data_IF_571453508084
#
_entry.id   IF_571453508084
#
_cell.length_a   1.000
_cell.length_b   1.000
_cell.length_c   1.000
_cell.angle_alpha   90.00
_cell.angle_beta   90.00
_cell.angle_gamma   90.00
#
_symmetry.space_group_name_H-M   'P 1'
#
loop_
_entity.id
_entity.type
_entity.pdbx_description
1 polymer ?
#
# COMPACT_ATOMS: atom_id res chain seq x y z
N UNK A 1 57.02 35.51 58.09
CA UNK A 1 56.67 35.90 56.79
C UNK A 1 56.38 34.86 55.59
N UNK A 2 55.47 33.53 55.27
CA UNK A 2 56.13 33.05 54.26
C UNK A 2 54.76 33.37 53.40
N UNK A 3 55.01 34.04 52.06
CA UNK A 3 54.23 34.28 50.87
C UNK A 3 53.33 32.76 50.36
N UNK A 4 52.51 32.17 50.73
CA UNK A 4 51.72 31.12 50.16
C UNK A 4 50.99 31.95 48.76
N UNK A 5 51.77 31.01 47.29
CA UNK A 5 51.27 31.57 46.24
C UNK A 5 50.23 30.43 45.77
N UNK A 6 48.18 30.62 45.60
CA UNK A 6 47.65 29.86 45.04
C UNK A 6 48.20 30.08 43.90
N UNK A 7 48.13 28.58 43.15
CA UNK A 7 47.94 28.19 41.55
C UNK A 7 46.50 28.05 41.50
N UNK A 8 45.69 28.49 40.91
CA UNK A 8 44.18 28.05 40.44
C UNK A 8 44.62 27.66 39.02
N UNK A 9 44.38 25.72 38.95
CA UNK A 9 44.12 24.87 37.78
C UNK A 9 43.09 25.26 36.98
N UNK A 10 43.42 26.16 35.72
CA UNK A 10 42.23 25.99 35.22
C UNK A 10 41.89 24.40 34.63
N UNK A 11 40.78 23.54 34.67
CA UNK A 11 40.34 22.65 33.99
C UNK A 11 39.86 22.87 32.72
N UNK A 12 39.88 23.32 31.78
CA UNK A 12 39.33 22.98 30.69
C UNK A 12 38.77 21.70 30.10
N UNK A 13 37.60 22.05 30.63
CA UNK A 13 36.42 20.49 29.79
C UNK A 13 36.23 20.81 28.39
N UNK A 14 37.01 19.83 27.46
CA UNK A 14 36.69 19.71 25.75
C UNK A 14 35.24 19.10 25.84
N UNK A 15 34.49 19.26 25.82
CA UNK A 15 33.13 18.75 25.73
C UNK A 15 33.30 18.78 24.07
N UNK A 16 33.44 17.33 23.81
CA UNK A 16 33.45 16.29 22.70
C UNK A 16 32.31 16.25 22.28
N UNK A 17 31.15 17.04 21.19
CA UNK A 17 30.01 16.93 20.31
C UNK A 17 30.50 15.89 19.31
N UNK A 18 30.09 14.71 20.13
CA UNK A 18 30.26 13.93 18.69
C UNK A 18 29.01 14.05 17.57
N UNK A 19 29.65 14.62 16.59
CA UNK A 19 28.73 14.88 15.29
C UNK A 19 29.08 12.93 14.82
N UNK A 20 27.50 12.44 14.68
CA UNK A 20 27.26 11.24 13.91
C UNK A 20 27.70 11.65 12.37
N UNK A 21 28.85 11.60 12.12
CA UNK A 21 28.97 11.30 10.59
C UNK A 21 28.11 9.92 9.92
N UNK A 22 27.15 10.59 9.85
CA UNK A 22 26.04 9.31 8.85
C UNK A 22 27.31 9.15 7.71
N UNK A 23 27.41 7.34 7.91
CA UNK A 23 28.98 7.10 6.99
C UNK A 23 27.74 7.26 5.40
N UNK A 24 29.07 7.52 4.37
CA UNK A 24 28.67 7.66 3.07
C UNK A 24 28.26 6.62 2.42
N UNK A 25 28.29 5.01 2.97
CA UNK A 25 28.27 4.21 2.16
C UNK A 25 27.07 2.92 2.48
N UNK A 26 26.11 3.78 2.97
CA UNK A 26 24.80 3.24 3.00
C UNK A 26 24.20 3.44 1.60
N UNK A 27 24.35 2.34 1.08
CA UNK A 27 23.21 1.91 -0.62
C UNK A 27 22.00 2.65 -0.37
N UNK A 28 22.12 3.43 -1.15
CA UNK A 28 20.77 4.57 -1.37
C UNK A 28 19.86 3.35 -1.69
N UNK A 29 18.39 3.25 -0.93
CA UNK A 29 17.18 3.14 -1.36
C UNK A 29 16.59 2.80 -2.59
N UNK A 30 16.60 2.11 -3.22
CA UNK A 30 15.79 2.04 -4.79
C UNK A 30 14.27 1.45 -4.77
N UNK A 31 14.13 2.80 -5.43
CA UNK A 31 11.94 2.53 -5.45
C UNK A 31 11.90 1.35 -5.66
N UNK A 32 12.74 0.60 -6.49
CA UNK A 32 11.84 -1.15 -7.13
C UNK A 32 12.45 -1.43 -5.83
N UNK A 33 13.35 -1.87 -5.27
CA UNK A 33 13.26 -2.32 -3.68
C UNK A 33 12.22 -2.84 -3.26
N UNK A 34 11.27 -1.38 -3.01
CA UNK A 34 10.03 -1.46 -1.92
C UNK A 34 8.96 -1.95 -2.99
N UNK A 35 8.52 -2.06 -4.37
CA UNK A 35 8.01 -2.91 -5.22
C UNK A 35 7.01 -4.40 -4.69
N UNK A 36 5.59 -4.25 -4.45
CA UNK A 36 5.81 -5.83 -4.05
C UNK A 36 4.89 -5.82 -3.14
N UNK A 37 4.40 -6.87 -2.74
CA UNK A 37 3.56 -7.11 -1.06
C UNK A 37 4.76 -7.68 0.12
N UNK A 38 4.33 -7.01 0.87
CA UNK A 38 4.98 -7.43 2.19
C UNK A 38 3.81 -7.92 3.38
N UNK A 39 4.17 -8.50 4.58
CA UNK A 39 3.55 -9.34 5.58
C UNK A 39 4.29 -8.76 6.97
N UNK A 40 3.57 -8.54 7.73
CA UNK A 40 3.51 -8.43 9.10
C UNK A 40 2.74 -9.63 10.31
N UNK A 41 2.92 -9.62 11.03
CA UNK A 41 2.17 -10.33 12.03
C UNK A 41 2.59 -9.73 13.52
N UNK A 42 1.71 -9.08 14.40
CA UNK A 42 2.17 -8.94 15.60
C UNK A 42 0.47 -8.97 16.61
N UNK A 43 0.81 -9.77 17.62
CA UNK A 43 -0.58 -9.72 18.70
C UNK A 43 -1.52 -10.22 18.00
N UNK A 44 -1.52 -11.69 17.21
CA UNK A 44 -2.68 -11.95 16.17
C UNK A 44 -2.95 -11.20 15.26
N UNK A 45 -2.74 -9.58 15.34
CA UNK A 45 -2.99 -8.85 13.64
C UNK A 45 -2.21 -9.30 12.39
N UNK A 46 -2.81 -9.22 11.52
CA UNK A 46 -1.91 -9.98 10.08
C UNK A 46 -2.12 -8.27 9.53
N UNK A 47 -0.54 -7.60 9.04
CA UNK A 47 -0.67 -6.54 7.77
C UNK A 47 -0.36 -7.21 6.39
N UNK A 48 -1.27 -6.45 6.12
CA UNK A 48 -0.74 -6.49 4.50
C UNK A 48 -0.29 -5.19 3.65
N UNK A 49 0.70 -5.50 3.58
CA UNK A 49 1.03 -4.12 2.74
C UNK A 49 1.52 -4.15 1.15
N UNK A 50 0.92 -3.62 0.08
CA UNK A 50 0.83 -3.59 -1.47
C UNK A 50 1.71 -2.53 -1.93
N UNK A 51 2.55 -2.09 -2.49
CA UNK A 51 3.27 -1.19 -3.15
C UNK A 51 3.42 -1.63 -4.32
N UNK A 52 2.94 -0.45 -5.39
CA UNK A 52 3.38 -0.32 -6.54
C UNK A 52 4.02 0.76 -6.69
N UNK A 53 4.73 0.76 -8.51
CA UNK A 53 5.38 1.87 -8.66
C UNK A 53 5.12 3.44 -8.25
N UNK A 54 3.52 3.76 -8.18
CA UNK A 54 3.40 5.28 -7.54
C UNK A 54 2.50 5.10 -6.45
N UNK A 55 1.78 3.97 -6.35
CA UNK A 55 0.76 3.82 -4.92
C UNK A 55 1.21 2.78 -3.96
N UNK A 56 0.27 2.74 -3.04
CA UNK A 56 0.34 2.16 -1.55
C UNK A 56 -0.48 1.35 -1.19
N UNK A 57 -0.77 0.49 -0.30
CA UNK A 57 -1.84 0.19 0.24
C UNK A 57 -1.65 -0.76 1.70
N UNK A 58 -2.03 -0.27 2.71
CA UNK A 58 -1.74 -0.83 4.25
C UNK A 58 -2.91 -1.26 4.59
N UNK A 59 -3.62 -2.79 5.24
CA UNK A 59 -4.34 -3.38 5.68
C UNK A 59 -3.65 -4.36 7.12
N UNK A 60 -4.59 -3.59 7.83
CA UNK A 60 -4.48 -4.92 9.56
C UNK A 60 -5.86 -5.79 9.44
N UNK A 61 -5.73 -6.41 9.45
CA UNK A 61 -7.09 -7.34 10.06
C UNK A 61 -6.65 -8.69 10.86
N UNK A 62 -8.22 -9.75 11.31
CA UNK A 62 -7.23 -10.65 12.02
C UNK A 62 -8.09 -12.10 10.78
N UNK A 63 -7.88 -13.16 11.48
CA UNK A 63 -8.65 -14.18 10.73
C UNK A 63 -9.91 -13.87 10.29
N UNK A 64 -10.82 -13.06 11.10
CA UNK A 64 -12.29 -12.56 10.76
C UNK A 64 -12.77 -11.78 11.36
N UNK A 65 -12.04 -10.48 11.17
CA UNK A 65 -11.98 -9.35 11.36
C UNK A 65 -11.00 -8.59 10.67
N UNK A 66 -11.65 -7.41 9.65
CA UNK A 66 -11.03 -6.33 9.25
C UNK A 66 -11.06 -4.96 10.63
N UNK A 67 -9.62 -4.87 10.12
CA UNK A 67 -9.22 -3.68 11.35
C UNK A 67 -9.42 -2.40 10.92
N UNK A 68 -8.58 -1.86 9.80
CA UNK A 68 -7.77 -0.80 9.13
C UNK A 68 -7.11 -1.24 7.87
N UNK A 69 -7.48 0.23 7.26
CA UNK A 69 -6.68 0.27 6.20
C UNK A 69 -6.43 1.78 5.71
N UNK A 70 -5.36 1.92 5.01
CA UNK A 70 -5.08 3.13 4.83
C UNK A 70 -4.08 3.24 3.06
N UNK A 71 -4.20 4.39 2.87
CA UNK A 71 -3.23 4.18 1.18
C UNK A 71 -3.13 5.37 0.56
N UNK A 72 -3.19 5.26 -0.54
CA UNK A 72 -2.87 6.63 -1.53
C UNK A 72 -1.19 6.67 -2.82
N UNK A 73 -0.98 7.58 -2.52
CA UNK A 73 0.59 7.73 -3.53
C UNK A 73 1.77 7.60 -2.56
N UNK A 74 2.70 7.34 -3.31
CA UNK A 74 4.18 7.60 -2.50
C UNK A 74 4.95 7.78 -3.42
N UNK A 75 6.81 8.62 -2.95
CA UNK A 75 7.53 8.17 -3.50
C UNK A 75 8.95 8.19 -2.32
N UNK A 76 9.90 7.85 -2.96
CA UNK A 76 10.80 7.93 -2.39
C UNK A 76 11.95 9.11 -2.09
N UNK A 77 12.34 9.98 -0.93
CA UNK A 77 13.05 11.24 -0.77
C UNK A 77 14.53 10.83 0.00
N UNK A 78 15.33 11.25 0.16
CA UNK A 78 16.21 11.29 0.39
C UNK A 78 16.42 10.69 2.41
N UNK A 79 15.06 11.50 2.90
CA UNK A 79 14.99 11.03 4.20
C UNK A 79 14.02 9.92 4.52
N UNK A 80 13.27 9.24 3.28
CA UNK A 80 12.16 8.44 3.32
C UNK A 80 11.23 8.37 2.41
N UNK A 81 10.28 7.18 2.87
CA UNK A 81 9.42 7.48 2.07
C UNK A 81 8.10 8.17 2.41
N UNK A 82 7.71 9.37 1.10
CA UNK A 82 7.17 10.11 1.54
C UNK A 82 5.50 9.56 1.06
N UNK A 83 4.53 9.17 1.83
CA UNK A 83 3.14 8.72 1.52
C UNK A 83 1.91 10.41 1.44
N UNK A 84 1.16 9.94 0.54
CA UNK A 84 0.01 10.80 0.65
C UNK A 84 -0.91 10.04 1.00
N UNK A 85 -2.21 10.45 1.70
CA UNK A 85 -2.87 9.58 1.97
C UNK A 85 -4.41 10.21 1.48
N UNK A 86 -4.80 8.77 0.37
CA UNK A 86 -6.02 9.05 -0.26
C UNK A 86 -7.03 8.54 0.58
N UNK A 87 -6.76 7.47 1.59
CA UNK A 87 -7.95 7.18 2.50
C UNK A 87 -7.01 6.50 3.63
N UNK A 88 -8.03 7.00 4.50
CA UNK A 88 -7.53 6.19 5.99
C UNK A 88 -8.66 5.49 7.07
N UNK A 89 -8.86 4.90 7.37
CA UNK A 89 -9.87 4.17 7.69
C UNK A 89 -9.67 4.68 9.50
N UNK A 90 -7.94 4.56 10.08
CA UNK A 90 -8.13 5.10 11.54
C UNK A 90 -7.67 6.38 11.85
N UNK A 91 -7.74 7.22 11.32
CA UNK A 91 -7.36 8.49 10.90
C UNK A 91 -7.94 8.93 9.62
N UNK A 92 -9.00 9.17 9.41
CA UNK A 92 -9.58 10.28 7.88
C UNK A 92 -8.98 12.04 8.01
N UNK A 93 -8.50 12.27 9.39
CA UNK A 93 -7.43 14.10 9.20
C UNK A 93 -6.65 13.99 8.57
N UNK A 94 -5.69 12.76 8.38
CA UNK A 94 -4.48 12.30 7.31
C UNK A 94 -4.86 12.57 6.08
N UNK A 95 -5.89 12.57 5.45
CA UNK A 95 -6.34 11.99 4.14
C UNK A 95 -6.06 13.87 3.62
N UNK A 96 -5.65 13.36 2.37
CA UNK A 96 -4.50 14.90 1.49
C UNK A 96 -3.31 15.64 2.13
N UNK A 97 -2.99 14.91 3.18
CA UNK A 97 -1.48 15.41 3.79
C UNK A 97 -0.75 14.37 3.57
N UNK A 98 0.48 14.97 3.76
CA UNK A 98 1.96 14.28 3.29
C UNK A 98 2.44 13.72 4.98
N UNK A 99 3.04 12.49 4.69
CA UNK A 99 4.84 12.56 5.75
C UNK A 99 5.40 11.91 5.46
N UNK A 100 6.73 11.76 5.81
CA UNK A 100 8.04 10.92 5.29
C UNK A 100 8.32 10.16 6.99
N UNK A 101 8.31 9.06 6.21
CA UNK A 101 8.99 7.83 7.16
C UNK A 101 10.36 7.50 7.09
N UNK A 102 10.77 7.43 7.98
CA UNK A 102 11.96 6.54 7.53
C UNK A 102 12.07 5.27 7.03
N UNK A 103 12.80 4.45 5.73
CA UNK A 103 12.14 3.14 5.38
C UNK A 103 13.39 2.92 4.92
N UNK A 104 13.81 1.56 5.48
CA UNK A 104 14.97 0.59 4.91
C UNK A 104 14.72 -0.64 3.96
N UNK A 105 15.59 -1.79 3.93
CA UNK A 105 15.08 -2.79 2.71
C UNK A 105 16.35 -3.71 2.84
N UNK A 106 16.54 -4.67 3.54
CA UNK A 106 17.44 -5.52 3.42
C UNK A 106 17.17 -7.07 2.97
N UNK A 107 17.21 -7.36 1.76
CA UNK A 107 17.04 -8.57 0.62
C UNK A 107 15.22 -8.85 1.30
N UNK A 108 14.43 -9.07 1.90
CA UNK A 108 13.11 -10.08 2.13
C UNK A 108 12.65 -9.38 3.71
N UNK A 109 13.41 -8.06 4.04
CA UNK A 109 13.05 -7.47 5.19
C UNK A 109 12.90 -6.35 4.76
N UNK A 110 11.74 -5.61 5.22
CA UNK A 110 11.33 -3.90 5.24
C UNK A 110 11.17 -3.84 6.61
N UNK A 111 12.03 -2.26 6.98
CA UNK A 111 12.00 -1.67 8.20
C UNK A 111 10.94 -0.45 8.49
N UNK A 112 9.86 -0.27 8.41
CA UNK A 112 9.43 1.22 8.82
C UNK A 112 8.54 1.22 9.93
N UNK A 113 9.18 2.46 10.56
CA UNK A 113 8.59 2.47 12.14
C UNK A 113 8.81 1.93 13.37
N UNK A 114 9.67 1.11 13.08
CA UNK A 114 9.75 0.01 13.96
C UNK A 114 9.54 -1.42 13.65
N UNK A 115 8.38 -1.34 12.75
CA UNK A 115 7.49 -2.19 12.39
C UNK A 115 8.46 -2.87 11.28
N UNK A 116 8.62 -4.37 11.56
CA UNK A 116 9.42 -4.92 10.47
C UNK A 116 8.32 -5.95 9.60
N UNK A 117 8.77 -5.77 8.17
CA UNK A 117 7.50 -6.25 7.30
C UNK A 117 8.43 -7.43 6.33
N UNK A 118 7.82 -8.71 6.25
CA UNK A 118 8.94 -9.86 5.78
C UNK A 118 8.07 -9.59 4.14
N UNK A 119 9.22 -10.06 2.80
CA UNK A 119 8.75 -9.69 1.48
C UNK A 119 7.66 -11.23 1.13
N UNK A 120 6.11 -10.84 0.61
CA UNK A 120 5.76 -12.09 0.02
C UNK A 120 6.01 -12.31 -1.40
N UNK A 121 5.87 -10.77 -2.16
CA UNK A 121 6.41 -11.17 -3.55
C UNK A 121 6.72 -9.84 -4.07
N UNK A 122 7.79 -9.81 -5.18
CA UNK A 122 8.30 -8.23 -5.64
C UNK A 122 7.45 -8.02 -6.51
N UNK A 123 6.60 -7.91 -6.79
CA UNK A 123 5.63 -7.21 -7.73
C UNK A 123 4.92 -8.25 -9.13
N UNK A 124 6.16 -9.37 -9.12
CA UNK A 124 6.15 -10.68 -10.46
C UNK A 124 5.79 -11.43 -9.83
N UNK A 125 5.36 -12.42 -10.54
CA UNK A 125 4.70 -12.60 -12.14
C UNK A 125 3.62 -11.71 -12.65
N UNK A 126 2.66 -10.94 -11.66
CA UNK A 126 1.46 -10.74 -12.18
C UNK A 126 0.70 -9.92 -13.09
N UNK A 127 -0.06 -10.26 -14.02
CA UNK A 127 0.03 -9.81 -15.33
C UNK A 127 -1.14 -8.10 -14.94
N UNK A 128 -1.77 -8.37 -13.53
CA UNK A 128 -2.38 -7.44 -13.31
C UNK A 128 -1.75 -6.46 -12.22
N UNK A 129 -0.37 -6.45 -12.02
CA UNK A 129 0.21 -5.92 -10.86
C UNK A 129 0.42 -4.27 -11.30
N UNK A 130 0.04 -2.92 -10.13
CA UNK A 130 -0.67 -1.62 -10.43
C UNK A 130 -1.68 -1.40 -9.67
N UNK A 131 -1.54 -0.15 -9.93
CA UNK A 131 -3.45 0.32 -9.35
C UNK A 131 -4.14 0.72 -10.79
N UNK A 132 -5.54 0.38 -10.54
CA UNK A 132 -6.45 0.06 -11.26
C UNK A 132 -7.67 1.27 -10.77
N UNK A 133 -8.32 2.20 -11.57
CA UNK A 133 -9.44 2.34 -10.92
C UNK A 133 -10.34 2.20 -12.50
N UNK A 134 -11.26 1.75 -11.75
CA UNK A 134 -12.81 1.44 -12.88
C UNK A 134 -13.17 2.67 -13.79
N UNK A 135 -13.20 2.27 -14.87
CA UNK A 135 -13.51 3.62 -16.05
C UNK A 135 -14.79 2.75 -17.12
N UNK A 136 -15.38 1.96 -16.52
CA UNK A 136 -16.48 1.25 -17.25
C UNK A 136 -17.17 0.20 -16.98
N UNK A 137 -18.39 0.22 -17.22
CA UNK A 137 -19.23 -1.28 -17.18
C UNK A 137 -19.58 -1.65 -18.21
N UNK A 138 -20.29 -3.08 -18.52
CA UNK A 138 -20.98 -3.57 -19.25
C UNK A 138 -22.11 -3.72 -18.73
N UNK A 139 -23.04 -3.30 -19.62
CA UNK A 139 -24.51 -3.51 -19.08
C UNK A 139 -25.36 -3.96 -20.38
N UNK A 140 -25.73 -5.29 -20.44
CA UNK A 140 -26.51 -5.66 -21.16
C UNK A 140 -25.90 -5.78 -23.00
N UNK A 141 -24.46 -5.72 -22.77
CA UNK A 141 -22.95 -5.49 -23.78
C UNK A 141 -23.01 -4.38 -24.39
N UNK A 142 -23.47 -3.59 -23.86
CA UNK A 142 -23.76 -2.13 -23.62
C UNK A 142 -22.64 -1.14 -23.16
N UNK A 143 -21.23 -0.69 -23.48
CA UNK A 143 -20.30 -0.21 -22.53
C UNK A 143 -21.05 1.56 -22.15
N UNK A 144 -20.65 1.62 -20.79
CA UNK A 144 -21.11 3.04 -20.00
C UNK A 144 -19.63 3.18 -19.55
N UNK A 145 -19.45 4.32 -20.29
CA UNK A 145 -17.64 4.60 -19.80
C UNK A 145 -17.71 5.73 -18.81
N UNK A 146 -17.19 6.00 -17.84
CA UNK A 146 -16.64 6.26 -16.57
C UNK A 146 -15.40 7.26 -16.17
N UNK A 147 -15.33 8.40 -16.17
CA UNK A 147 -13.85 9.11 -16.01
C UNK A 147 -14.21 9.06 -14.12
N UNK A 148 -13.00 8.59 -13.96
CA UNK A 148 -12.94 8.68 -12.20
C UNK A 148 -12.70 9.77 -11.68
N UNK A 149 -13.32 10.39 -10.83
CA UNK A 149 -13.03 11.64 -10.15
C UNK A 149 -12.51 11.36 -8.67
N UNK A 150 -13.31 12.46 -7.82
CA UNK A 150 -13.25 12.40 -6.42
C UNK A 150 -13.49 11.39 -5.60
N UNK A 151 -14.06 10.72 -6.05
CA UNK A 151 -15.39 9.36 -5.35
C UNK A 151 -14.37 8.02 -6.40
N UNK A 152 -13.57 7.55 -5.89
CA UNK A 152 -13.08 6.11 -6.34
C UNK A 152 -13.03 4.95 -6.25
N UNK A 153 -13.17 3.85 -7.17
CA UNK A 153 -13.04 2.51 -6.44
C UNK A 153 -11.27 1.71 -7.27
N UNK A 154 -10.64 2.00 -6.40
CA UNK A 154 -9.37 1.60 -6.76
C UNK A 154 -9.16 -0.27 -6.46
N UNK A 155 -8.33 -0.86 -7.68
CA UNK A 155 -7.81 -2.33 -7.28
C UNK A 155 -6.17 -2.27 -7.44
N UNK A 156 -5.68 -2.57 -6.15
CA UNK A 156 -4.06 -2.26 -6.26
C UNK A 156 -3.88 -3.68 -6.16
N UNK A 157 -2.65 -4.15 -6.70
CA UNK A 157 -2.54 -5.56 -7.19
C UNK A 157 -0.91 -5.25 -6.92
N UNK A 158 0.03 -6.82 -6.12
CA UNK A 158 1.18 -6.57 -6.36
C UNK A 158 1.19 -8.40 -7.09
N UNK A 159 2.64 -8.91 -7.20
CA UNK A 159 2.42 -10.04 -7.91
C UNK A 159 1.23 -11.22 -7.90
N UNK A 160 0.96 -11.76 -6.50
CA UNK A 160 0.05 -12.19 -5.63
C UNK A 160 -0.69 -11.76 -5.39
N UNK A 161 -0.87 -10.76 -4.74
CA UNK A 161 -1.73 -10.13 -3.35
C UNK A 161 -2.67 -9.00 -3.77
N UNK A 162 -3.73 -9.02 -3.52
CA UNK A 162 -4.78 -7.45 -4.55
C UNK A 162 -5.62 -6.83 -3.14
N UNK A 163 -5.97 -6.04 -3.40
CA UNK A 163 -7.08 -5.27 -2.62
C UNK A 163 -7.98 -4.31 -3.68
N UNK A 164 -8.72 -3.96 -3.31
CA UNK A 164 -10.22 -2.95 -3.59
C UNK A 164 -10.94 -2.18 -2.62
N UNK A 165 -10.66 -1.06 -2.82
CA UNK A 165 -10.65 0.02 -1.99
C UNK A 165 -11.99 0.61 -2.38
N UNK A 166 -12.95 1.39 -1.86
CA UNK A 166 -14.06 2.64 -2.23
C UNK A 166 -13.81 3.49 -1.40
N UNK A 167 -13.67 4.86 -2.19
CA UNK A 167 -13.81 5.89 -0.69
C UNK A 167 -13.33 6.78 -1.71
N UNK A 168 -13.37 8.84 -1.46
CA UNK A 168 -14.30 9.83 -1.23
C UNK A 168 -12.53 10.43 -0.59
N UNK A 169 -11.76 11.39 -1.78
CA UNK A 169 -10.68 12.26 -1.42
C UNK A 169 -10.85 13.46 -0.55
N UNK A 170 -12.00 14.10 -1.29
CA UNK A 170 -13.34 15.06 -0.96
C UNK A 170 -13.75 15.18 0.63
N UNK A 171 -14.66 14.27 0.46
CA UNK A 171 -14.99 14.13 1.82
C UNK A 171 -14.90 13.12 2.66
N UNK A 172 -13.40 12.42 2.21
CA UNK A 172 -12.59 11.39 2.94
C UNK A 172 -13.25 10.05 3.94
N UNK A 173 -14.69 9.97 2.92
CA UNK A 173 -15.15 9.17 3.08
C UNK A 173 -15.00 7.73 2.50
N UNK A 174 -14.81 6.54 3.71
CA UNK A 174 -14.32 5.06 2.90
C UNK A 174 -15.84 4.58 2.99
N UNK A 175 -15.76 3.69 1.83
CA UNK A 175 -16.75 3.21 1.51
C UNK A 175 -17.11 1.41 1.65
N UNK A 176 -15.70 1.01 1.71
CA UNK A 176 -15.28 -0.26 2.02
C UNK A 176 -14.64 -0.97 0.93
N UNK A 177 -13.84 -2.05 1.57
CA UNK A 177 -12.58 -2.65 1.12
C UNK A 177 -12.58 -4.41 1.52
N UNK A 178 -12.21 -4.75 0.14
CA UNK A 178 -11.76 -6.74 0.90
C UNK A 178 -10.34 -7.00 -0.51
N UNK A 179 -9.95 -7.92 0.29
CA UNK A 179 -8.66 -8.12 -0.37
C UNK A 179 -8.06 -9.30 -0.15
N UNK A 180 -7.01 -10.03 0.14
CA UNK A 180 -6.17 -11.08 -0.07
C UNK A 180 -5.45 -11.72 -1.18
N UNK A 181 -5.18 -12.60 -1.84
CA UNK A 181 -4.62 -13.86 -2.54
C UNK A 181 -5.22 -13.31 -3.94
N UNK A 182 -4.41 -13.77 -4.68
CA UNK A 182 -5.03 -13.81 -6.10
C UNK A 182 -4.06 -14.48 -7.76
N UNK A 183 -4.59 -14.98 -8.17
CA UNK A 183 -4.00 -15.92 -9.50
C UNK A 183 -4.56 -15.75 -10.68
N UNK A 184 -3.36 -15.71 -11.51
CA UNK A 184 -4.39 -15.43 -13.10
C UNK A 184 -3.69 -16.54 -14.00
N UNK A 185 -4.64 -17.43 -14.29
CA UNK A 185 -4.48 -18.81 -15.07
C UNK A 185 -5.24 -19.18 -15.42
N UNK A 186 -5.19 -18.77 -17.60
CA UNK A 186 -6.06 -19.58 -18.39
C UNK A 186 -7.21 -18.81 -18.87
N UNK A 187 -7.07 -16.97 -18.68
CA UNK A 187 -8.00 -16.82 -18.77
C UNK A 187 -8.82 -15.74 -17.77
N UNK A 188 -8.65 -16.67 -16.57
CA UNK A 188 -9.48 -16.37 -15.03
C UNK A 188 -8.38 -15.61 -14.21
N UNK A 189 -9.00 -14.57 -13.88
CA UNK A 189 -8.79 -14.27 -12.75
C UNK A 189 -9.57 -14.35 -11.15
N UNK A 190 -8.38 -15.33 -10.10
CA UNK A 190 -9.28 -15.85 -9.14
C UNK A 190 -9.00 -14.83 -7.61
N UNK A 191 -9.87 -14.76 -7.13
CA UNK A 191 -9.29 -13.47 -6.01
C UNK A 191 -9.77 -14.91 -4.34
N UNK A 192 -9.12 -14.59 -3.71
CA UNK A 192 -9.08 -15.99 -2.48
C UNK A 192 -9.41 -14.55 -1.04
N UNK A 193 -10.19 -14.50 -0.81
CA UNK A 193 -10.67 -13.22 0.08
C UNK A 193 -10.07 -13.52 1.24
N UNK A 194 -8.95 -12.56 2.19
CA UNK A 194 -8.70 -13.04 3.34
C UNK A 194 -9.40 -11.65 4.62
N UNK A 195 -9.68 -10.88 3.82
CA UNK A 195 -10.45 -9.81 4.73
C UNK A 195 -11.28 -9.11 3.92
N UNK A 196 -12.58 -8.76 4.16
CA UNK A 196 -13.79 -7.61 3.96
C UNK A 196 -14.42 -6.65 4.77
N UNK A 197 -13.95 -5.08 4.76
CA UNK A 197 -14.78 -5.04 6.17
C UNK A 197 -16.51 -4.88 6.10
N UNK A 198 -16.88 -4.85 5.26
CA UNK A 198 -18.65 -5.10 5.40
C UNK A 198 -19.06 -6.10 6.04
N UNK A 199 -18.59 -7.43 6.00
CA UNK A 199 -19.20 -8.71 6.01
C UNK A 199 -17.92 -9.86 6.03
N UNK A 200 -17.79 -9.95 7.43
CA UNK A 200 -16.80 -11.46 7.42
C UNK A 200 -16.93 -12.32 7.19
N UNK A 201 -18.51 -12.77 6.62
CA UNK A 201 -18.83 -13.84 6.40
C UNK A 201 -18.14 -14.13 4.50
N UNK A 202 -17.85 -13.13 3.69
CA UNK A 202 -17.04 -13.36 2.47
C UNK A 202 -15.68 -13.80 2.81
N UNK A 203 -15.16 -13.69 4.25
CA UNK A 203 -13.90 -14.47 4.49
C UNK A 203 -13.41 -15.69 4.01
N UNK A 204 -12.48 -16.23 3.54
CA UNK A 204 -12.56 -17.82 2.73
C UNK A 204 -13.28 -17.65 1.71
N UNK A 205 -13.89 -16.77 1.03
CA UNK A 205 -14.71 -17.28 -0.34
C UNK A 205 -13.59 -17.11 -1.33
N UNK A 206 -13.60 -17.65 -2.00
CA UNK A 206 -13.27 -18.18 -3.57
C UNK A 206 -14.07 -17.14 -4.90
N UNK A 207 -13.40 -16.15 -5.51
CA UNK A 207 -14.35 -15.81 -6.60
C UNK A 207 -13.70 -15.69 -7.82
N UNK A 208 -14.18 -16.41 -9.11
CA UNK A 208 -13.40 -16.70 -10.31
C UNK A 208 -14.16 -15.69 -11.25
N UNK A 209 -13.28 -14.68 -11.89
CA UNK A 209 -14.19 -13.64 -12.82
C UNK A 209 -12.97 -14.45 -14.45
N UNK A 210 -13.76 -14.00 -15.55
CA UNK A 210 -12.85 -13.74 -17.16
C UNK A 210 -12.60 -12.28 -16.44
N UNK A 211 -10.69 -12.60 -16.85
CA UNK A 211 -10.10 -11.19 -17.62
C UNK A 211 -9.80 -11.29 -18.99
N UNK A 212 -9.73 -10.03 -19.68
CA UNK A 212 -8.67 -9.88 -20.52
C UNK A 212 -7.89 -8.20 -20.27
N UNK A 213 -6.79 -8.32 -20.88
CA UNK A 213 -6.28 -6.92 -20.97
C UNK A 213 -6.19 -6.76 -22.52
N UNK A 214 -6.75 -5.48 -23.24
CA UNK A 214 -7.66 -5.01 -24.56
C UNK A 214 -7.04 -3.37 -24.18
N UNK A 215 -5.87 -3.33 -25.14
CA UNK A 215 -6.17 -1.84 -25.80
C UNK A 215 -5.07 -0.92 -24.16
N UNK A 216 -4.82 -1.89 -23.11
CA UNK A 216 -3.90 -1.16 -21.72
C UNK A 216 -5.49 -1.55 -20.92
N UNK A 217 -6.47 -1.56 -21.19
CA UNK A 217 -7.49 -1.90 -20.40
C UNK A 217 -8.02 -2.85 -19.87
N UNK A 218 -8.27 -3.52 -18.28
CA UNK A 218 -8.66 -4.72 -17.96
C UNK A 218 -9.68 -4.72 -17.97
N UNK A 219 -10.74 -5.61 -18.55
CA UNK A 219 -12.19 -5.84 -18.69
C UNK A 219 -11.94 -7.52 -17.37
N UNK A 220 -13.10 -7.21 -16.54
CA UNK A 220 -13.39 -8.21 -15.94
C UNK A 220 -14.79 -8.26 -15.46
N UNK A 221 -15.21 -9.54 -15.58
CA UNK A 221 -16.34 -9.91 -15.77
C UNK A 221 -16.89 -11.40 -14.54
N UNK A 222 -18.12 -11.12 -14.48
CA UNK A 222 -18.35 -12.75 -13.48
C UNK A 222 -19.57 -12.15 -12.62
N UNK A 223 -19.04 -12.93 -11.48
CA UNK A 223 -20.42 -12.63 -10.77
C UNK A 223 -19.22 -12.15 -9.30
N UNK A 224 -20.36 -11.31 -8.82
CA UNK A 224 -19.65 -9.94 -7.48
C UNK A 224 -19.75 -11.21 -6.49
N UNK A 225 -19.47 -10.94 -5.29
CA UNK A 225 -19.59 -11.88 -3.98
C UNK A 225 -21.31 -12.22 -3.45
N UNK A 226 -21.83 -11.35 -3.69
CA UNK A 226 -23.43 -11.29 -3.64
C UNK A 226 -24.05 -12.02 -4.78
N UNK A 227 -23.25 -12.61 -5.85
CA UNK A 227 -23.84 -13.37 -6.94
C UNK A 227 -24.51 -12.03 -8.04
N UNK A 228 -24.34 -11.53 -8.12
CA UNK A 228 -24.87 -10.45 -8.92
C UNK A 228 -23.68 -10.12 -10.37
N UNK A 229 -24.28 -9.91 -11.61
CA UNK A 229 -23.67 -10.24 -12.81
C UNK A 229 -22.79 -8.59 -12.45
N UNK A 230 -21.80 -8.97 -13.19
CA UNK A 230 -20.68 -8.16 -13.19
C UNK A 230 -19.90 -8.06 -14.07
N UNK A 231 -19.61 -6.98 -14.96
CA UNK A 231 -18.69 -6.36 -16.37
C UNK A 231 -18.01 -5.62 -15.83
N UNK A 232 -16.84 -4.79 -15.92
CA UNK A 232 -16.41 -3.62 -15.08
C UNK A 232 -14.65 -3.90 -16.00
N UNK A 233 -14.81 -2.36 -16.18
CA UNK A 233 -13.59 -2.11 -17.23
C UNK A 233 -12.69 -1.21 -16.25
N UNK A 234 -11.35 -1.18 -15.98
CA UNK A 234 -10.51 -0.69 -15.48
C UNK A 234 -9.28 -0.24 -16.22
N UNK A 235 -8.74 0.99 -15.89
CA UNK A 235 -7.68 1.33 -16.69
C UNK A 235 -6.48 1.64 -15.54
N UNK A 236 -5.18 1.47 -15.80
CA UNK A 236 -4.07 1.64 -15.26
C UNK A 236 -3.95 3.22 -14.32
N UNK A 237 -3.84 3.87 -13.10
CA UNK A 237 -3.83 4.95 -12.55
C UNK A 237 -2.74 6.07 -13.65
N UNK A 238 -1.65 5.21 -13.50
CA UNK A 238 -0.75 5.86 -14.32
C UNK A 238 -0.78 6.64 -16.01
N UNK A 239 -1.91 5.62 -16.54
CA UNK A 239 -2.41 5.71 -17.51
C UNK A 239 -3.16 7.20 -17.75
N UNK A 240 -3.87 7.24 -16.07
CA UNK A 240 -5.20 8.65 -15.92
C UNK A 240 -4.53 9.56 -15.87
N UNK A 241 -3.23 9.51 -15.33
CA UNK A 241 -2.55 10.31 -14.67
C UNK A 241 -2.88 10.70 -13.55
N UNK A 242 -3.27 10.06 -12.71
CA UNK A 242 -4.00 10.23 -11.37
C UNK A 242 -3.56 9.30 -10.50
#
# INVERSE_FOLDING_TARGET
MNNLKLYALFVIGLMATAFSYKSADEPVQKASQLIGAWETTSDGKLGLWIITEKHFSVTFYKSDEFLSTEGGEWKLTPDGMEWMWEYNTHDEATVMTRKIYPISVKGNKLTMDKTEWKRIDNGGPGKLAGAWLITGRYNDGEMSERTPGLRRTMKILSGTRFQWIAYNVETKEFFGTGGGSYTTKDGKYTENIEFFSRDNSRVGASLQFDFKIENGKWRHSGKSSKGDPLDEVWTKRDVLGI
#
